data_IF_718488977534
#
_entry.id   IF_718488977534
#
_cell.length_a   1.000
_cell.length_b   1.000
_cell.length_c   1.000
_cell.angle_alpha   90.00
_cell.angle_beta   90.00
_cell.angle_gamma   90.00
#
_symmetry.space_group_name_H-M   'P 1'
#
loop_
_entity.id
_entity.type
_entity.pdbx_description
1 polymer ?
#
# COMPACT_ATOMS: atom_id res chain seq x y z
N UNK A 1 22.61 -8.69 -3.66
CA UNK A 1 21.44 -7.83 -2.96
C UNK A 1 21.14 -8.99 -2.38
N UNK A 2 20.49 -10.46 -2.37
CA UNK A 2 19.97 -11.15 -0.95
C UNK A 2 21.15 -11.40 -0.22
N UNK A 3 22.60 -12.52 -1.06
CA UNK A 3 23.56 -12.84 -0.20
C UNK A 3 24.27 -10.98 0.40
N UNK A 4 24.16 -10.27 -0.31
CA UNK A 4 24.35 -8.61 0.89
C UNK A 4 23.54 -8.32 1.73
N UNK A 5 22.36 -8.72 2.66
CA UNK A 5 22.00 -8.75 3.54
C UNK A 5 21.05 -7.99 3.23
N UNK A 6 19.95 -7.84 2.57
CA UNK A 6 18.97 -6.73 2.05
C UNK A 6 18.29 -7.93 2.17
N UNK A 7 17.12 -7.66 2.82
CA UNK A 7 16.06 -7.90 3.51
C UNK A 7 14.32 -7.43 2.31
N UNK A 8 14.21 -8.23 1.30
CA UNK A 8 13.18 -7.66 0.27
C UNK A 8 11.86 -8.11 0.94
N UNK A 9 10.58 -7.10 1.03
CA UNK A 9 9.52 -7.59 0.77
C UNK A 9 8.96 -7.85 -1.02
N UNK A 10 8.27 -8.29 -1.17
CA UNK A 10 7.83 -8.28 -2.63
C UNK A 10 6.03 -8.30 -2.51
N UNK A 11 5.52 -7.68 -2.72
CA UNK A 11 4.21 -6.82 -2.44
C UNK A 11 3.39 -7.66 -3.53
N UNK A 12 2.58 -8.27 -3.66
CA UNK A 12 1.57 -8.89 -4.64
C UNK A 12 0.08 -8.16 -4.35
N UNK A 13 -0.16 -7.73 -5.32
CA UNK A 13 -2.00 -7.40 -5.81
C UNK A 13 -2.73 -8.64 -6.07
N UNK A 14 -3.66 -8.99 -4.99
CA UNK A 14 -4.37 -10.00 -5.27
C UNK A 14 -5.59 -10.50 -5.97
N UNK A 15 -5.00 -10.58 -7.44
CA UNK A 15 -5.81 -11.22 -9.16
C UNK A 15 -6.30 -11.76 -8.85
N UNK A 16 -6.94 -12.70 -7.84
CA UNK A 16 -7.07 -14.27 -8.36
C UNK A 16 -8.30 -14.31 -6.91
N UNK A 17 -9.17 -15.16 -7.20
CA UNK A 17 -10.65 -15.86 -6.02
C UNK A 17 -9.65 -16.00 -4.72
N UNK A 18 -10.43 -15.46 -4.10
CA UNK A 18 -10.34 -15.95 -2.36
C UNK A 18 -9.77 -17.22 -1.91
N UNK A 19 -10.17 -18.36 -2.55
CA UNK A 19 -10.37 -19.64 -2.58
C UNK A 19 -8.77 -20.44 -3.14
N UNK A 20 -8.48 -19.34 -3.89
CA UNK A 20 -7.05 -19.72 -4.57
C UNK A 20 -5.48 -18.99 -3.83
N UNK A 21 -5.93 -18.49 -2.85
CA UNK A 21 -5.17 -17.34 -2.23
C UNK A 21 -4.00 -18.56 -1.83
N UNK A 22 -4.11 -19.64 -0.74
CA UNK A 22 -3.36 -19.93 -0.17
C UNK A 22 -2.28 -21.00 -0.90
N UNK A 23 -3.24 -21.37 -2.28
CA UNK A 23 -2.10 -21.92 -3.24
C UNK A 23 -1.24 -20.84 -4.09
N UNK A 24 -1.88 -19.74 -4.05
CA UNK A 24 -1.17 -18.77 -4.85
C UNK A 24 0.17 -18.39 -3.94
N UNK A 25 -0.08 -18.25 -2.47
CA UNK A 25 0.80 -18.03 -1.15
C UNK A 25 1.72 -18.89 -1.60
N UNK A 26 1.86 -20.07 -1.13
CA UNK A 26 2.56 -21.34 -1.43
C UNK A 26 3.41 -21.05 -2.60
N UNK A 27 2.76 -20.91 -3.91
CA UNK A 27 3.92 -20.74 -5.32
C UNK A 27 4.49 -19.42 -5.22
N UNK A 28 4.51 -18.60 -4.58
CA UNK A 28 5.15 -17.57 -4.33
C UNK A 28 6.31 -17.78 -3.43
N UNK A 29 6.16 -18.69 -2.22
CA UNK A 29 7.29 -18.79 -1.42
C UNK A 29 8.32 -19.99 -1.96
N UNK A 30 7.50 -21.28 -2.16
CA UNK A 30 8.19 -21.83 -3.41
C UNK A 30 9.14 -21.14 -4.08
N UNK A 31 8.72 -20.55 -4.78
CA UNK A 31 9.37 -19.79 -6.30
C UNK A 31 10.49 -18.76 -5.40
N UNK A 32 10.03 -18.25 -4.57
CA UNK A 32 11.77 -17.59 -3.94
C UNK A 32 12.53 -18.40 -3.34
N UNK A 33 12.16 -19.11 -2.65
CA UNK A 33 13.26 -20.15 -2.17
C UNK A 33 14.12 -20.51 -3.25
N UNK A 34 13.49 -21.24 -4.16
CA UNK A 34 14.35 -21.40 -5.01
C UNK A 34 15.46 -20.40 -5.70
N UNK A 35 14.86 -19.33 -5.99
CA UNK A 35 15.95 -18.46 -6.34
C UNK A 35 16.82 -17.62 -4.74
N UNK A 36 16.68 -18.47 -3.80
CA UNK A 36 17.87 -18.50 -2.76
C UNK A 36 17.23 -17.25 -1.73
N UNK A 37 16.03 -16.89 -1.74
CA UNK A 37 15.64 -16.34 -0.21
C UNK A 37 15.33 -17.17 0.63
N UNK A 38 15.92 -17.10 1.42
CA UNK A 38 15.93 -17.77 2.45
C UNK A 38 14.73 -17.51 3.27
N UNK A 39 14.17 -16.29 3.29
CA UNK A 39 13.29 -15.88 4.46
C UNK A 39 12.16 -14.95 3.62
N UNK A 40 11.64 -15.82 2.73
CA UNK A 40 10.72 -14.66 1.91
C UNK A 40 9.41 -14.11 2.56
N UNK A 41 9.32 -12.52 2.58
CA UNK A 41 8.80 -11.88 3.11
C UNK A 41 7.73 -11.41 2.29
N UNK A 42 6.45 -12.18 2.06
CA UNK A 42 5.52 -11.25 0.93
C UNK A 42 4.05 -10.65 1.54
N UNK A 43 3.29 -9.94 0.46
CA UNK A 43 2.52 -9.02 1.43
C UNK A 43 2.02 -9.14 0.05
N UNK A 44 0.89 -9.50 0.39
CA UNK A 44 -0.57 -9.15 -0.75
C UNK A 44 -1.59 -8.81 -0.33
N UNK A 45 -1.73 -7.92 -0.98
CA UNK A 45 -2.73 -6.56 -0.84
C UNK A 45 -3.72 -6.94 -2.26
N UNK A 46 -5.24 -6.26 -1.53
CA UNK A 46 -5.98 -6.17 -2.56
C UNK A 46 -5.69 -5.73 -3.72
N UNK A 47 -6.44 -5.26 -4.72
CA UNK A 47 -6.36 -4.76 -6.36
C UNK A 47 -6.79 -3.37 -6.25
N UNK A 48 -6.06 -1.89 -5.88
CA UNK A 48 -6.09 -1.02 -6.65
C UNK A 48 -6.60 -1.05 -8.15
N UNK A 49 -8.02 -0.40 -7.56
CA UNK A 49 -8.84 -0.05 -9.06
C UNK A 49 -8.54 1.53 -9.52
N UNK A 50 -7.27 1.44 -10.51
CA UNK A 50 -6.87 2.31 -10.79
C UNK A 50 -5.89 1.60 -11.94
N UNK A 51 -5.50 2.28 -13.04
CA UNK A 51 -4.16 1.45 -14.06
C UNK A 51 -4.87 0.58 -14.78
N UNK A 52 -4.19 -0.12 -14.86
CA UNK A 52 -4.29 -1.40 -15.62
C UNK A 52 -5.52 -2.21 -14.93
N UNK A 53 -6.03 -2.23 -13.55
CA UNK A 53 -6.65 -2.69 -12.67
C UNK A 53 -8.20 -2.70 -13.18
N UNK A 54 -8.43 -1.43 -13.88
CA UNK A 54 -9.32 -0.36 -13.98
C UNK A 54 -10.37 -1.27 -15.63
N UNK A 55 -8.82 -1.77 -16.29
CA UNK A 55 -9.43 -2.42 -17.15
C UNK A 55 -9.55 -4.00 -17.32
N UNK A 56 -8.44 -4.83 -16.14
CA UNK A 56 -9.12 -5.85 -16.23
C UNK A 56 -9.91 -6.36 -15.50
N UNK A 57 -10.56 -5.84 -14.43
CA UNK A 57 -12.22 -6.03 -13.46
C UNK A 57 -12.80 -4.82 -13.30
N UNK A 58 -13.09 -3.37 -12.79
CA UNK A 58 -13.34 -2.18 -13.40
C UNK A 58 -12.65 -1.22 -12.56
N UNK A 59 -13.12 0.06 -12.61
CA UNK A 59 -12.48 1.17 -12.15
C UNK A 59 -13.23 1.02 -10.80
N UNK A 60 -13.26 2.46 -10.10
CA UNK A 60 -13.62 2.88 -8.94
C UNK A 60 -15.03 3.14 -9.00
N UNK A 61 -16.03 3.03 -8.51
CA UNK A 61 -17.70 3.74 -8.62
C UNK A 61 -17.98 5.49 -8.23
N UNK A 62 -18.66 5.67 -8.59
CA UNK A 62 -18.29 7.11 -8.33
C UNK A 62 -18.98 7.32 -6.35
N UNK A 63 -19.46 6.37 -5.83
CA UNK A 63 -19.79 6.02 -4.48
C UNK A 63 -18.43 5.78 -3.62
N UNK A 64 -17.91 5.06 -4.63
CA UNK A 64 -16.35 4.86 -3.70
C UNK A 64 -15.43 5.94 -3.39
N UNK A 65 -15.56 6.47 -2.36
CA UNK A 65 -14.55 7.76 -1.53
C UNK A 65 -15.28 7.92 -0.33
N UNK A 66 -14.11 8.12 0.38
CA UNK A 66 -14.33 8.18 1.92
C UNK A 66 -14.76 9.83 2.45
N UNK A 67 -15.78 9.81 2.94
CA UNK A 67 -16.21 11.29 3.62
C UNK A 67 -15.38 11.11 5.17
N UNK A 68 -15.47 12.61 5.65
CA UNK A 68 -15.19 13.21 6.73
C UNK A 68 -15.60 12.34 7.88
N UNK A 69 -17.07 12.13 8.05
CA UNK A 69 -18.08 11.37 9.05
C UNK A 69 -18.04 9.56 8.76
N UNK A 70 -17.51 8.76 7.88
CA UNK A 70 -16.70 7.68 7.81
C UNK A 70 -15.32 7.40 8.84
N UNK A 71 -14.65 8.79 8.52
CA UNK A 71 -13.19 8.75 9.18
C UNK A 71 -13.38 9.25 10.83
N UNK A 72 -14.42 9.28 11.91
CA UNK A 72 -14.90 10.05 12.64
C UNK A 72 -14.38 9.19 14.14
N UNK A 73 -14.54 7.55 13.82
CA UNK A 73 -14.23 6.57 14.37
C UNK A 73 -13.01 5.55 13.81
N UNK A 74 -12.45 6.28 12.88
CA UNK A 74 -11.63 5.08 12.41
C UNK A 74 -9.66 5.68 12.92
N UNK A 75 -9.27 4.95 13.55
CA UNK A 75 -8.07 4.91 13.34
C UNK A 75 -6.64 5.13 12.33
N UNK A 76 -6.50 6.28 12.22
CA UNK A 76 -5.79 6.97 11.04
C UNK A 76 -4.91 6.31 11.35
N UNK A 77 -3.91 5.75 12.43
CA UNK A 77 -2.52 5.58 12.68
C UNK A 77 -2.06 4.06 11.27
N UNK A 78 -2.87 3.55 11.05
CA UNK A 78 -3.10 2.57 10.27
C UNK A 78 -3.26 2.94 9.05
N UNK A 79 -2.90 3.74 8.61
CA UNK A 79 -3.08 4.18 7.17
C UNK A 79 -1.32 4.71 7.14
N UNK A 80 -0.78 4.03 5.75
CA UNK A 80 0.39 4.51 5.65
C UNK A 80 0.74 6.23 5.78
N UNK A 81 -0.15 6.86 4.70
CA UNK A 81 -0.25 8.30 4.85
C UNK A 81 -0.07 9.22 5.88
N UNK A 82 -0.61 8.42 6.82
CA UNK A 82 -0.14 8.83 8.41
C UNK A 82 1.48 9.37 9.04
N UNK A 83 2.03 8.29 8.73
CA UNK A 83 3.04 8.23 8.95
C UNK A 83 4.44 8.55 7.84
N UNK A 84 3.83 8.00 6.43
CA UNK A 84 5.04 8.03 5.54
C UNK A 84 4.42 8.78 4.53
N UNK A 85 5.64 9.40 3.75
CA UNK A 85 5.93 10.19 2.26
C UNK A 85 6.57 9.64 1.39
N UNK A 86 6.34 10.17 0.13
CA UNK A 86 6.73 10.05 -1.35
C UNK A 86 7.56 11.79 -1.67
N UNK A 87 8.99 11.26 -1.19
CA UNK A 87 9.92 12.38 -1.88
C UNK A 87 9.85 12.17 -3.82
N UNK A 88 10.09 12.88 -4.49
CA UNK A 88 10.28 12.63 -5.67
C UNK A 88 10.82 13.95 -6.30
N UNK A 89 11.54 13.87 -7.54
CA UNK A 89 12.04 15.27 -8.76
C UNK A 89 10.68 15.91 -8.23
N UNK A 90 9.57 15.48 -8.78
CA UNK A 90 8.30 16.47 -8.52
C UNK A 90 7.60 17.09 -7.39
N UNK A 91 8.62 17.29 -6.22
CA UNK A 91 7.68 17.32 -4.87
C UNK A 91 7.47 16.18 -4.24
N UNK A 92 7.20 16.67 -3.12
CA UNK A 92 6.37 15.32 -1.86
C UNK A 92 5.09 14.98 -2.35
N UNK A 93 4.62 13.74 -2.19
CA UNK A 93 2.98 13.38 -2.18
C UNK A 93 2.87 12.33 -0.86
N UNK A 94 1.86 12.33 -0.22
CA UNK A 94 1.13 11.96 0.69
C UNK A 94 1.40 9.94 0.66
N UNK A 95 1.29 9.69 -0.91
CA UNK A 95 0.72 8.69 -1.23
C UNK A 95 2.15 7.88 -2.63
N UNK A 96 2.36 7.17 -2.69
CA UNK A 96 3.13 6.39 -3.83
C UNK A 96 2.03 6.42 -5.14
N UNK A 97 0.60 5.66 -4.65
CA UNK A 97 -0.49 5.08 -5.55
C UNK A 97 -0.75 6.95 -6.53
N UNK A 98 -0.67 8.11 -5.72
CA UNK A 98 -1.09 9.37 -6.23
C UNK A 98 -0.37 9.95 -7.18
N UNK A 99 0.98 9.36 -7.45
CA UNK A 99 2.28 10.62 -8.09
C UNK A 99 1.53 11.01 -9.35
N UNK A 100 0.82 10.37 -10.17
CA UNK A 100 -0.09 10.74 -11.22
C UNK A 100 -1.55 11.56 -11.07
N UNK A 101 -1.66 12.13 -9.53
CA UNK A 101 -2.78 13.01 -8.75
C UNK A 101 -1.86 14.28 -8.63
N UNK A 102 -1.70 15.69 -9.29
CA UNK A 102 -0.69 16.60 -9.38
C UNK A 102 -1.25 17.43 -8.27
N UNK A 103 -2.84 17.44 -7.61
CA UNK A 103 -3.29 17.67 -6.51
C UNK A 103 -3.29 16.91 -5.46
N UNK A 104 -2.36 15.78 -5.30
CA UNK A 104 -2.49 15.02 -4.41
C UNK A 104 -0.49 15.46 -3.74
N UNK A 105 0.04 16.48 -4.42
CA UNK A 105 0.98 16.90 -3.70
C UNK A 105 0.97 18.25 -3.06
N UNK A 106 2.06 17.33 -1.65
CA UNK A 106 1.56 18.03 -0.51
C UNK A 106 2.27 19.61 -0.55
N UNK A 107 3.23 19.42 -0.67
CA UNK A 107 4.69 19.95 -0.82
C UNK A 107 5.74 20.25 -1.69
N UNK A 108 6.50 20.88 -1.60
CA UNK A 108 8.09 21.04 -2.39
C UNK A 108 8.95 20.19 -1.54
N UNK A 109 9.22 20.28 -0.48
CA UNK A 109 10.09 19.72 0.19
C UNK A 109 9.17 18.87 1.38
N UNK A 110 10.15 17.54 2.22
CA UNK A 110 9.88 17.05 2.70
C UNK A 110 9.55 17.55 4.34
N UNK A 111 10.48 18.69 4.86
CA UNK A 111 9.97 19.46 5.75
C UNK A 111 8.38 20.18 5.73
N UNK A 112 8.31 20.59 4.59
CA UNK A 112 6.84 20.99 4.86
C UNK A 112 5.66 20.03 4.56
N UNK A 113 6.21 19.04 3.97
CA UNK A 113 4.54 17.91 3.96
C UNK A 113 4.40 16.76 5.09
N UNK A 114 4.99 17.62 6.58
CA UNK A 114 3.85 16.93 7.52
C UNK A 114 3.00 17.26 7.92
N UNK A 115 2.10 17.95 7.06
CA UNK A 115 0.92 18.29 7.52
C UNK A 115 0.02 17.02 6.81
N UNK A 116 -1.41 17.15 7.39
CA UNK A 116 -2.29 16.11 7.63
C UNK A 116 -2.71 16.35 6.24
N UNK A 117 -3.63 14.86 5.38
CA UNK A 117 -3.95 15.12 4.19
C UNK A 117 -5.55 14.47 3.91
N UNK A 118 -6.23 14.72 3.18
CA UNK A 118 -7.55 14.68 3.58
C UNK A 118 -7.75 13.57 2.21
N UNK A 119 -8.69 12.04 2.73
CA UNK A 119 -8.82 10.85 2.05
C UNK A 119 -9.27 11.27 0.46
N UNK A 120 -8.71 11.91 -0.42
CA UNK A 120 -10.07 12.65 -1.24
C UNK A 120 -9.95 11.64 -2.50
N UNK A 121 -9.14 10.74 -2.44
CA UNK A 121 -8.98 10.30 -3.95
C UNK A 121 -9.38 8.75 -3.80
N UNK A 122 -9.96 8.10 -4.84
CA UNK A 122 -11.14 7.13 -4.88
C UNK A 122 -10.46 5.55 -4.63
N UNK A 123 -8.90 5.98 -5.17
CA UNK A 123 -7.96 4.69 -4.50
C UNK A 123 -7.76 5.03 -2.93
N UNK A 124 -8.22 5.65 -2.21
CA UNK A 124 -7.81 5.40 -0.47
C UNK A 124 -9.36 4.57 0.08
N UNK A 125 -10.31 4.95 -0.85
CA UNK A 125 -11.25 3.63 -0.53
C UNK A 125 -11.08 2.44 -0.20
N UNK A 126 -9.99 1.73 -1.09
CA UNK A 126 -9.73 0.40 -0.82
C UNK A 126 -8.82 0.67 0.34
N UNK A 127 -8.12 1.37 0.91
CA UNK A 127 -7.36 1.20 2.58
C UNK A 127 -8.27 1.33 3.57
N UNK A 128 -9.02 2.47 2.98
CA UNK A 128 -10.34 1.88 4.30
C UNK A 128 -11.03 0.91 4.42
N UNK A 129 -11.73 0.12 3.59
CA UNK A 129 -12.09 -1.00 3.31
C UNK A 129 -11.22 -1.65 4.39
N UNK A 130 -10.11 -1.71 3.43
CA UNK A 130 -9.30 -3.06 3.54
C UNK A 130 -8.05 -2.93 4.85
N UNK A 131 -7.95 -1.91 5.53
CA UNK A 131 -7.21 -1.37 6.64
C UNK A 131 -5.68 -1.38 5.93
N UNK A 132 -4.88 -0.38 6.00
CA UNK A 132 -3.52 -0.07 6.20
C UNK A 132 -2.27 -0.74 5.34
N UNK A 133 -3.25 -0.72 4.02
CA UNK A 133 -2.66 -2.19 3.10
C UNK A 133 -1.10 -2.13 2.43
N UNK A 134 -0.41 -0.62 2.78
CA UNK A 134 0.78 -0.56 2.63
C UNK A 134 1.70 -0.35 3.92
N UNK A 135 1.26 -0.07 5.09
CA UNK A 135 2.05 -0.23 6.30
C UNK A 135 2.56 -1.37 6.36
N UNK A 136 3.82 -1.25 6.67
CA UNK A 136 4.98 -2.48 7.08
C UNK A 136 4.72 -2.17 8.69
N UNK A 137 4.08 -3.16 9.34
CA UNK A 137 4.07 -3.47 11.11
C UNK A 137 5.60 -4.60 10.90
N UNK A 138 6.47 -3.25 11.17
CA UNK A 138 7.68 -3.83 12.24
C UNK A 138 7.53 -4.51 13.65
N UNK A 139 6.79 -5.54 13.84
CA UNK A 139 7.00 -6.03 15.11
C UNK A 139 8.58 -6.43 15.81
N UNK A 140 8.67 -5.40 16.80
CA UNK A 140 10.12 -4.76 17.75
C UNK A 140 10.24 -6.26 18.33
N UNK A 141 10.88 -7.25 18.15
CA UNK A 141 10.75 -8.33 19.27
C UNK A 141 11.33 -7.75 20.19
N UNK A 142 10.41 -7.08 21.67
CA UNK A 142 10.79 -7.09 22.96
C UNK A 142 11.29 -8.42 23.30
N UNK A 143 12.20 -8.68 23.02
CA UNK A 143 13.00 -9.49 24.01
C UNK A 143 13.37 -9.28 25.56
N UNK A 144 12.42 -9.86 26.26
CA UNK A 144 12.32 -9.97 27.69
C UNK A 144 13.24 -11.00 27.97
#
# INVERSE_FOLDING_TARGET
LVQSGFFFFITAAQTWEDAESERVFRGFRRTLRRLGYTRPRIKIIPPLRIGREKVRSRGYDRYEYITREMMADYDDNLLQCTHGRMVTDKGVYVCPILIDYPDARIAETLSESFLSYPLKHQACYTCYISGAICHNFSTTNSNN
#
